data_IF_540041727450
#
_entry.id   IF_540041727450
#
_cell.length_a   1.000
_cell.length_b   1.000
_cell.length_c   1.000
_cell.angle_alpha   90.00
_cell.angle_beta   90.00
_cell.angle_gamma   90.00
#
_symmetry.space_group_name_H-M   'P 1'
#
loop_
_entity.id
_entity.type
_entity.pdbx_description
1 polymer ?
#
# COMPACT_ATOMS: atom_id res chain seq x y z
N UNK A 1 -42.69 20.30 -34.35
CA UNK A 1 -41.75 19.57 -34.98
C UNK A 1 -40.59 19.68 -35.62
N UNK A 2 -39.53 18.66 -35.37
CA UNK A 2 -38.19 18.70 -35.75
C UNK A 2 -37.10 19.06 -34.51
N UNK A 3 -36.72 18.71 -34.02
CA UNK A 3 -35.23 18.07 -34.29
C UNK A 3 -34.42 18.42 -33.52
N UNK A 4 -34.12 18.43 -31.85
CA UNK A 4 -33.19 17.51 -31.46
C UNK A 4 -31.69 17.35 -32.53
N UNK A 5 -30.81 18.35 -31.84
CA UNK A 5 -29.60 18.63 -32.25
C UNK A 5 -28.37 19.42 -30.89
N UNK A 6 -28.39 19.01 -30.18
CA UNK A 6 -27.16 19.19 -28.99
C UNK A 6 -27.12 17.77 -28.31
N UNK A 7 -26.32 17.03 -29.29
CA UNK A 7 -25.36 15.93 -28.88
C UNK A 7 -23.93 16.03 -29.31
N UNK A 8 -23.18 15.70 -28.22
CA UNK A 8 -21.74 15.26 -28.24
C UNK A 8 -20.79 17.06 -28.01
N UNK A 9 -20.56 17.17 -26.87
CA UNK A 9 -19.55 18.43 -26.94
C UNK A 9 -18.70 17.84 -25.03
N UNK A 10 -18.55 16.52 -25.22
CA UNK A 10 -17.36 15.07 -24.43
C UNK A 10 -16.89 14.47 -25.49
N UNK A 11 -16.21 14.83 -26.67
CA UNK A 11 -15.24 14.01 -27.29
C UNK A 11 -14.65 14.91 -27.86
N UNK A 12 -13.09 15.52 -27.29
CA UNK A 12 -12.25 15.58 -27.47
C UNK A 12 -10.79 15.03 -27.07
N UNK A 13 -10.87 13.90 -27.13
CA UNK A 13 -9.61 13.40 -26.40
C UNK A 13 -9.52 12.80 -27.64
N UNK A 14 -9.16 13.28 -29.42
CA UNK A 14 -8.33 12.03 -29.90
C UNK A 14 -7.58 13.59 -31.14
N UNK A 15 -6.46 14.07 -29.72
CA UNK A 15 -5.02 14.24 -30.41
C UNK A 15 -4.29 13.23 -30.88
N UNK A 16 -4.41 12.09 -31.36
CA UNK A 16 -3.25 11.53 -31.81
C UNK A 16 -2.21 12.03 -32.66
N UNK A 17 -1.71 12.61 -32.13
CA UNK A 17 -0.82 13.22 -32.21
C UNK A 17 1.15 12.13 -31.97
N UNK A 18 1.51 11.59 -32.73
CA UNK A 18 2.87 11.06 -33.27
C UNK A 18 4.01 12.13 -33.03
N UNK A 19 4.03 12.24 -31.56
CA UNK A 19 5.36 12.62 -31.72
C UNK A 19 6.29 11.90 -30.31
N UNK A 20 7.45 10.97 -30.83
CA UNK A 20 7.82 10.02 -29.51
C UNK A 20 8.72 11.01 -28.44
N UNK A 21 8.28 11.81 -28.02
CA UNK A 21 8.88 12.84 -26.72
C UNK A 21 8.42 11.48 -25.43
N UNK A 22 10.00 11.39 -24.71
CA UNK A 22 9.66 10.87 -23.86
C UNK A 22 9.02 11.53 -23.07
N UNK A 23 8.03 11.25 -21.83
CA UNK A 23 7.53 11.82 -21.01
C UNK A 23 8.84 12.53 -20.01
N UNK A 24 7.71 13.83 -19.90
CA UNK A 24 8.74 14.78 -18.45
C UNK A 24 8.90 13.74 -17.40
N UNK A 25 9.95 14.64 -16.65
CA UNK A 25 10.31 13.75 -15.45
C UNK A 25 9.38 13.87 -14.06
N UNK A 26 8.22 14.63 -14.12
CA UNK A 26 7.25 14.35 -13.25
C UNK A 26 6.25 13.43 -13.97
N UNK A 27 6.09 13.29 -15.13
CA UNK A 27 4.72 12.36 -16.12
C UNK A 27 4.85 11.13 -15.75
N UNK A 28 6.49 10.54 -15.95
CA UNK A 28 7.31 9.73 -15.47
C UNK A 28 7.23 9.16 -14.09
N UNK A 29 7.90 9.76 -12.92
CA UNK A 29 7.35 9.77 -11.48
C UNK A 29 5.78 9.36 -11.29
N UNK A 30 4.80 10.10 -12.13
CA UNK A 30 3.31 9.78 -11.75
C UNK A 30 2.84 8.16 -12.65
N UNK A 31 3.72 8.34 -13.92
CA UNK A 31 3.21 7.39 -14.26
C UNK A 31 3.48 5.94 -13.71
N UNK A 32 4.83 5.99 -13.08
CA UNK A 32 5.25 4.84 -12.60
C UNK A 32 4.71 4.39 -11.33
N UNK A 33 4.38 5.56 -10.50
CA UNK A 33 3.43 4.86 -9.31
C UNK A 33 2.10 4.49 -9.61
N UNK A 34 1.17 5.03 -10.53
CA UNK A 34 -0.30 4.70 -11.09
C UNK A 34 -0.08 3.08 -11.29
N UNK A 35 1.39 3.11 -12.52
CA UNK A 35 1.52 1.70 -12.55
C UNK A 35 1.32 1.09 -12.11
N UNK A 36 2.42 1.05 -11.01
CA UNK A 36 2.97 0.00 -10.31
C UNK A 36 2.26 -0.49 -8.94
N UNK A 37 1.70 0.70 -8.26
CA UNK A 37 0.77 0.74 -6.76
C UNK A 37 -0.73 0.80 -7.58
N UNK A 38 -1.36 1.62 -8.18
CA UNK A 38 -2.42 1.73 -8.70
C UNK A 38 -2.88 0.80 -9.72
N UNK A 39 -2.60 0.13 -10.58
CA UNK A 39 -2.34 -0.91 -12.04
C UNK A 39 -2.93 -0.07 -13.16
N UNK A 40 -2.70 1.60 -12.79
CA UNK A 40 -3.23 2.66 -13.92
C UNK A 40 -2.05 2.68 -14.68
N UNK A 41 -2.74 3.35 -15.92
CA UNK A 41 -1.70 3.47 -17.03
C UNK A 41 -0.89 3.23 -17.52
N UNK A 42 -1.06 1.55 -17.46
CA UNK A 42 -0.37 0.62 -17.69
C UNK A 42 0.46 0.42 -18.67
N UNK A 43 0.01 0.77 -19.99
CA UNK A 43 -0.05 0.73 -21.56
C UNK A 43 1.35 2.58 -21.60
N UNK A 44 0.43 3.40 -21.16
CA UNK A 44 2.23 4.37 -21.44
C UNK A 44 2.90 4.09 -19.95
N UNK A 45 3.25 3.16 -19.53
CA UNK A 45 4.40 2.97 -18.46
C UNK A 45 5.16 1.53 -19.46
N UNK A 46 4.24 0.68 -20.23
CA UNK A 46 4.79 -0.43 -21.29
C UNK A 46 5.61 0.53 -22.21
N UNK A 47 4.95 1.43 -22.59
CA UNK A 47 5.63 2.12 -23.84
C UNK A 47 7.02 3.54 -23.26
N UNK A 48 6.84 3.67 -22.13
CA UNK A 48 8.18 4.42 -21.44
C UNK A 48 9.30 4.13 -20.92
N UNK A 49 8.82 2.83 -20.16
CA UNK A 49 9.69 2.37 -19.54
C UNK A 49 10.97 1.05 -19.99
N UNK A 50 11.61 1.35 -19.31
CA UNK A 50 12.81 0.02 -20.00
C UNK A 50 12.43 -1.63 -19.45
N UNK A 51 11.85 -1.55 -18.01
CA UNK A 51 11.68 -3.08 -17.78
C UNK A 51 10.04 -2.89 -17.12
N UNK A 52 9.47 -2.18 -17.81
CA UNK A 52 7.72 -2.53 -17.84
C UNK A 52 7.23 -3.47 -17.51
N UNK A 53 7.21 -3.77 -18.85
CA UNK A 53 6.27 -5.83 -18.50
C UNK A 53 6.93 -6.80 -17.39
N UNK A 54 8.36 -6.77 -17.28
CA UNK A 54 8.38 -7.46 -15.96
C UNK A 54 7.85 -7.41 -14.65
N UNK A 55 8.64 -5.81 -14.29
CA UNK A 55 7.72 -4.95 -13.31
C UNK A 55 6.44 -5.00 -12.68
N UNK A 56 5.23 -4.91 -13.82
CA UNK A 56 4.24 -5.16 -13.92
C UNK A 56 3.79 -6.40 -13.98
N UNK A 57 4.68 -7.69 -14.05
CA UNK A 57 4.51 -8.86 -13.89
C UNK A 57 4.52 -9.21 -12.57
N UNK A 58 5.99 -8.83 -12.01
CA UNK A 58 6.03 -9.25 -10.45
C UNK A 58 4.95 -8.43 -9.75
N UNK A 59 4.34 -7.06 -9.99
CA UNK A 59 3.46 -6.66 -8.82
C UNK A 59 2.07 -6.80 -9.11
N UNK A 60 1.40 -7.17 -10.54
CA UNK A 60 0.34 -7.92 -11.62
C UNK A 60 0.13 -8.77 -11.68
N UNK A 61 1.01 -9.88 -11.72
CA UNK A 61 1.16 -10.76 -12.31
C UNK A 61 0.10 -12.10 -11.62
N UNK A 62 -0.12 -13.57 -11.70
CA UNK A 62 -0.83 -14.11 -11.21
C UNK A 62 -0.54 -14.63 -9.96
N UNK A 63 0.39 -13.23 -9.43
CA UNK A 63 0.84 -13.86 -7.79
C UNK A 63 0.48 -12.65 -7.21
N UNK A 64 -0.33 -11.98 -7.42
CA UNK A 64 -0.44 -10.04 -6.31
C UNK A 64 -0.69 -10.57 -5.67
N UNK A 65 -1.61 -11.18 -5.39
CA UNK A 65 -2.53 -12.00 -4.24
C UNK A 65 -1.42 -12.73 -3.23
N UNK A 66 -0.43 -13.58 -3.98
CA UNK A 66 0.52 -14.50 -3.46
C UNK A 66 1.54 -13.06 -2.40
N UNK A 67 1.90 -12.37 -3.73
CA UNK A 67 2.61 -11.35 -3.09
C UNK A 67 2.36 -10.72 -1.70
N UNK A 68 0.98 -10.28 -2.14
CA UNK A 68 0.01 -9.65 -0.67
C UNK A 68 0.23 -10.37 0.44
N UNK A 69 -0.34 -11.95 0.49
CA UNK A 69 0.08 -12.16 1.45
C UNK A 69 1.47 -12.86 2.30
N UNK A 70 2.22 -13.01 0.79
CA UNK A 70 3.59 -13.53 1.86
C UNK A 70 4.51 -11.72 2.37
N UNK A 71 3.99 -11.08 1.68
CA UNK A 71 4.30 -9.90 2.17
C UNK A 71 3.61 -9.87 4.11
N UNK A 72 2.32 -10.06 4.25
CA UNK A 72 1.19 -9.71 5.03
C UNK A 72 1.85 -11.34 6.15
N UNK A 73 2.41 -12.40 5.84
CA UNK A 73 3.05 -13.56 6.58
C UNK A 73 4.53 -12.94 6.80
N UNK A 74 5.43 -12.21 6.30
CA UNK A 74 6.59 -12.07 6.36
C UNK A 74 6.92 -11.31 7.81
N UNK A 75 5.75 -10.25 7.56
CA UNK A 75 5.51 -9.25 8.63
C UNK A 75 4.95 -9.81 9.60
N UNK A 76 3.71 -10.59 9.79
CA UNK A 76 3.24 -11.06 11.03
C UNK A 76 3.56 -12.66 11.52
N UNK A 77 4.94 -12.38 11.13
CA UNK A 77 5.55 -13.55 11.68
C UNK A 77 5.25 -14.55 12.95
N UNK A 78 4.87 -14.29 13.85
CA UNK A 78 4.35 -14.47 14.72
C UNK A 78 3.32 -14.61 15.50
N UNK A 79 2.57 -14.58 14.21
CA UNK A 79 1.04 -15.10 14.27
C UNK A 79 0.50 -16.52 13.35
N UNK A 80 -0.27 -17.37 14.18
CA UNK A 80 -0.66 -18.58 13.64
C UNK A 80 -1.55 -18.54 12.29
N UNK A 81 -1.24 -17.20 11.47
CA UNK A 81 -2.44 -16.40 10.45
C UNK A 81 -2.38 -17.78 9.64
N UNK A 82 -3.85 -18.84 8.93
CA UNK A 82 -3.94 -19.36 7.80
C UNK A 82 -3.64 -18.46 6.25
N UNK A 83 -3.62 -18.99 5.67
CA UNK A 83 -4.05 -18.67 4.25
C UNK A 83 -4.99 -18.06 3.69
N UNK A 84 -6.05 -18.22 4.72
CA UNK A 84 -7.42 -17.97 4.22
C UNK A 84 -7.66 -16.32 5.33
N UNK A 85 -6.67 -16.33 6.03
CA UNK A 85 -7.20 -15.53 6.75
C UNK A 85 -5.92 -14.43 6.67
N UNK A 86 -5.05 -14.52 5.80
CA UNK A 86 -4.06 -13.86 4.88
C UNK A 86 -4.90 -13.07 4.07
N UNK A 87 -5.08 -14.15 3.09
CA UNK A 87 -6.30 -13.69 2.05
C UNK A 87 -7.18 -12.72 2.28
N UNK A 88 -8.24 -12.67 3.69
CA UNK A 88 -8.99 -11.47 4.32
C UNK A 88 -8.48 -10.30 4.35
N UNK A 89 -7.38 -10.47 5.34
CA UNK A 89 -6.57 -8.86 5.22
C UNK A 89 -6.19 -8.33 4.08
N UNK A 90 -5.26 -9.28 3.25
CA UNK A 90 -5.20 -9.02 1.78
C UNK A 90 -6.21 -8.21 1.22
N UNK A 91 -7.16 -8.76 1.11
CA UNK A 91 -8.30 -8.02 0.17
C UNK A 91 -8.71 -7.03 1.11
N UNK A 92 -9.00 -6.87 1.88
CA UNK A 92 -9.27 -5.43 2.89
C UNK A 92 -8.28 -4.45 2.86
N UNK A 93 -6.87 -4.22 2.53
CA UNK A 93 -5.62 -4.05 2.85
C UNK A 93 -5.98 -3.46 0.79
N UNK A 94 -6.05 -4.00 -0.01
CA UNK A 94 -6.12 -3.58 -1.01
C UNK A 94 -7.24 -2.93 -1.68
N UNK A 95 -8.15 -2.90 -0.94
CA UNK A 95 -9.45 -2.05 -0.69
C UNK A 95 -9.00 -1.00 -0.53
N UNK A 96 -8.22 -0.96 0.87
CA UNK A 96 -8.21 0.94 1.27
C UNK A 96 -6.84 1.43 0.41
N UNK A 97 -6.01 0.63 -0.14
CA UNK A 97 -4.88 1.11 -0.77
C UNK A 97 -5.41 1.70 -1.96
N UNK A 98 -6.42 1.31 -3.12
CA UNK A 98 -6.85 1.35 -4.37
C UNK A 98 -8.28 2.85 -3.97
N UNK A 99 -8.69 2.47 -3.24
CA UNK A 99 -10.19 3.84 -2.74
C UNK A 99 -9.41 4.87 -2.33
N UNK A 100 -8.82 4.69 -0.96
CA UNK A 100 -8.23 5.75 0.15
C UNK A 100 -6.71 6.31 -0.29
N UNK A 101 -6.29 5.26 -0.44
CA UNK A 101 -3.99 5.78 -0.45
C UNK A 101 -3.99 7.14 -1.87
N UNK A 102 -3.39 8.17 -1.67
CA UNK A 102 -2.88 9.00 -2.63
C UNK A 102 -1.33 9.28 -1.73
N UNK A 103 -0.76 10.00 -3.02
CA UNK A 103 0.50 10.79 -2.93
C UNK A 103 0.60 11.88 -3.49
N UNK A 104 1.78 12.88 -3.49
CA UNK A 104 2.18 13.84 -4.19
C UNK A 104 3.12 13.74 -4.28
N UNK A 105 3.80 14.33 -5.47
CA UNK A 105 5.63 14.18 -5.99
C UNK A 105 6.00 15.51 -5.27
N UNK A 106 6.80 15.70 -4.37
CA UNK A 106 7.15 16.99 -3.64
C UNK A 106 8.01 17.55 -4.43
N UNK A 107 8.93 16.64 -5.00
CA UNK A 107 10.35 17.61 -5.35
C UNK A 107 10.39 16.42 -6.73
N UNK A 108 10.76 16.91 -7.65
CA UNK A 108 11.84 16.14 -8.65
C UNK A 108 13.36 17.11 -9.03
N UNK A 109 14.59 16.56 -8.62
CA UNK A 109 15.71 16.97 -9.05
C UNK A 109 17.08 15.92 -9.49
N UNK A 110 16.95 16.76 -10.51
CA UNK A 110 18.00 16.66 -11.93
C UNK A 110 19.25 16.10 -10.54
N UNK A 111 20.00 15.25 -11.27
CA UNK A 111 20.80 14.40 -10.85
C UNK A 111 22.77 14.15 -11.63
N UNK A 112 23.66 14.27 -11.75
CA UNK A 112 24.59 13.76 -12.42
C UNK A 112 23.85 12.35 -13.79
N UNK A 113 24.26 12.71 -14.83
CA UNK A 113 23.74 11.53 -16.19
C UNK A 113 22.21 11.20 -16.21
N UNK A 114 21.54 12.72 -15.92
CA UNK A 114 20.31 12.13 -16.77
C UNK A 114 19.47 11.72 -15.69
N UNK A 115 19.74 11.33 -14.72
CA UNK A 115 19.21 10.77 -13.39
C UNK A 115 18.54 11.92 -12.28
N UNK A 116 17.06 11.42 -12.21
CA UNK A 116 16.39 12.58 -11.49
C UNK A 116 15.94 12.01 -10.11
N UNK A 117 16.26 12.37 -8.92
CA UNK A 117 15.81 12.70 -7.30
C UNK A 117 14.23 13.03 -7.45
N UNK A 118 13.44 12.29 -6.97
CA UNK A 118 11.92 12.07 -7.31
C UNK A 118 11.69 11.82 -5.82
N UNK A 119 10.77 12.96 -4.83
CA UNK A 119 10.82 12.67 -3.67
C UNK A 119 8.85 12.48 -3.47
N UNK A 120 8.34 11.45 -2.82
CA UNK A 120 6.81 10.96 -2.73
C UNK A 120 6.47 11.94 -1.62
N UNK A 121 5.56 12.03 -1.21
CA UNK A 121 4.74 11.77 -0.11
C UNK A 121 3.55 11.63 0.04
N UNK A 122 3.48 10.32 0.52
CA UNK A 122 2.86 8.79 -0.01
C UNK A 122 1.65 9.06 1.92
N UNK A 123 0.24 8.87 1.62
CA UNK A 123 -0.37 8.95 2.44
C UNK A 123 -1.19 7.21 2.28
N UNK A 124 -0.38 6.42 2.69
CA UNK A 124 -0.79 4.69 2.73
C UNK A 124 -1.82 4.60 4.05
N UNK A 125 -2.21 3.73 3.85
CA UNK A 125 -3.08 2.43 4.57
C UNK A 125 -2.46 2.82 6.32
N UNK A 126 -2.95 3.07 7.08
CA UNK A 126 -2.93 3.49 8.73
C UNK A 126 -2.87 1.83 9.10
N UNK A 127 -2.29 0.85 8.97
CA UNK A 127 -1.65 -0.40 9.12
C UNK A 127 -1.95 -0.38 11.17
N UNK A 128 -1.17 0.36 11.67
CA UNK A 128 -0.96 0.34 13.04
C UNK A 128 -2.18 0.64 13.79
N UNK A 129 -2.79 1.70 13.33
CA UNK A 129 -4.39 2.45 13.77
C UNK A 129 -5.36 1.00 13.91
N UNK A 130 -5.25 0.26 12.65
CA UNK A 130 -6.16 -0.61 12.04
C UNK A 130 -6.00 -2.06 13.04
N UNK A 131 -4.63 -2.36 13.10
CA UNK A 131 -4.10 -3.32 14.14
C UNK A 131 -4.31 -3.05 15.60
N UNK A 132 -4.44 -2.05 15.72
CA UNK A 132 -4.56 -1.63 17.64
C UNK A 132 -5.82 -1.41 17.61
N UNK A 133 -6.98 -1.23 17.02
CA UNK A 133 -8.16 -1.53 16.53
C UNK A 133 -8.69 -2.64 16.65
N UNK A 134 -8.11 -3.33 15.94
CA UNK A 134 -8.82 -5.21 16.31
C UNK A 134 -8.02 -5.78 17.26
N UNK A 135 -6.75 -5.53 17.86
CA UNK A 135 -6.52 -6.10 19.10
C UNK A 135 -7.38 -5.46 20.55
N UNK A 136 -7.84 -4.38 20.45
CA UNK A 136 -8.90 -3.99 21.38
C UNK A 136 -9.59 -4.42 22.06
N UNK A 137 -10.53 -4.33 19.96
CA UNK A 137 -11.69 -5.47 20.23
C UNK A 137 -11.81 -6.70 20.49
N UNK A 138 -10.63 -7.25 20.12
CA UNK A 138 -10.48 -8.87 20.88
C UNK A 138 -9.98 -8.93 22.31
N UNK A 139 -9.55 -8.01 22.81
CA UNK A 139 -9.57 -7.74 24.23
C UNK A 139 -10.44 -8.34 24.66
N UNK A 140 -11.25 -6.84 24.95
CA UNK A 140 -12.70 -6.68 25.44
C UNK A 140 -13.68 -7.99 25.33
N UNK A 141 -13.13 -8.53 23.65
CA UNK A 141 -14.09 -9.89 23.78
C UNK A 141 -13.65 -10.84 24.53
N UNK A 142 -12.46 -10.64 24.74
CA UNK A 142 -11.68 -11.87 25.29
C UNK A 142 -11.97 -11.79 27.29
N UNK A 143 -12.23 -10.22 27.73
CA UNK A 143 -13.18 -10.28 28.85
C UNK A 143 -14.53 -10.28 29.30
N UNK A 144 -14.87 -10.73 28.31
CA UNK A 144 -16.78 -10.63 28.18
C UNK A 144 -16.53 -12.54 28.04
N UNK A 145 -16.06 -13.31 27.14
CA UNK A 145 -15.45 -14.63 27.44
C UNK A 145 -14.24 -15.03 27.27
N UNK A 146 -13.93 -15.66 28.34
CA UNK A 146 -12.47 -15.97 28.85
C UNK A 146 -12.39 -17.37 27.94
N UNK A 147 -13.42 -18.25 27.49
CA UNK A 147 -13.18 -19.31 26.88
C UNK A 147 -12.33 -18.90 25.26
N UNK A 148 -12.71 -17.91 24.55
CA UNK A 148 -12.22 -17.35 23.88
C UNK A 148 -10.82 -17.66 23.48
N UNK A 149 -10.08 -16.92 24.85
CA UNK A 149 -8.59 -17.48 25.16
C UNK A 149 -7.65 -19.03 24.89
N UNK A 150 -8.52 -20.33 25.02
CA UNK A 150 -7.87 -21.28 24.94
C UNK A 150 -8.43 -21.45 23.61
N UNK A 151 -9.33 -20.60 22.72
CA UNK A 151 -9.70 -21.66 21.22
C UNK A 151 -8.65 -20.53 20.10
N UNK A 152 -7.21 -20.99 20.18
CA UNK A 152 -6.62 -20.48 19.22
C UNK A 152 -7.16 -20.69 17.77
N UNK A 153 -7.39 -21.26 17.09
CA UNK A 153 -8.09 -21.27 15.57
C UNK A 153 -8.64 -20.30 15.45
N UNK A 154 -10.23 -20.45 16.42
CA UNK A 154 -10.86 -19.42 16.73
C UNK A 154 -10.42 -18.15 16.63
N UNK A 155 -9.49 -17.84 17.35
CA UNK A 155 -8.95 -16.75 17.62
C UNK A 155 -7.70 -16.02 16.38
N UNK A 156 -7.85 -16.49 15.62
CA UNK A 156 -6.51 -16.45 14.64
C UNK A 156 -7.50 -15.82 13.39
N UNK A 157 -8.66 -16.30 13.19
CA UNK A 157 -9.88 -15.83 12.63
C UNK A 157 -10.50 -14.65 13.01
N UNK A 158 -11.32 -15.05 14.01
CA UNK A 158 -11.17 -13.35 14.44
C UNK A 158 -10.77 -12.15 14.23
N UNK A 159 -9.46 -12.08 14.45
CA UNK A 159 -8.67 -11.11 14.49
C UNK A 159 -8.23 -10.84 13.11
N UNK A 160 -8.21 -12.02 12.38
CA UNK A 160 -7.79 -11.68 10.88
C UNK A 160 -9.71 -10.87 10.82
N UNK A 161 -10.49 -11.17 11.23
CA UNK A 161 -12.15 -10.18 10.76
C UNK A 161 -11.83 -9.08 11.33
N UNK A 162 -11.50 -8.51 12.76
CA UNK A 162 -10.98 -7.28 13.18
C UNK A 162 -10.39 -6.72 12.61
N UNK A 163 -8.96 -6.77 12.73
CA UNK A 163 -7.96 -6.82 11.34
C UNK A 163 -8.60 -5.88 10.31
N UNK A 164 -9.14 -6.63 9.48
CA UNK A 164 -9.49 -6.69 8.21
C UNK A 164 -10.72 -5.04 8.03
N UNK A 165 -11.93 -4.60 9.60
CA UNK A 165 -12.46 -4.33 9.62
C UNK A 165 -11.94 -2.80 10.22
N UNK A 166 -11.29 -3.28 11.27
CA UNK A 166 -9.99 -2.20 11.80
C UNK A 166 -9.19 -1.43 10.39
N UNK A 167 -8.54 -1.76 9.78
CA UNK A 167 -8.16 -1.52 8.13
C UNK A 167 -9.24 -0.54 7.54
N UNK A 168 -10.15 -0.75 7.41
CA UNK A 168 -11.22 0.12 6.51
C UNK A 168 -11.45 1.37 7.56
N UNK A 169 -11.72 1.21 8.67
CA UNK A 169 -11.94 2.46 9.51
C UNK A 169 -10.99 3.06 10.22
N UNK A 170 -9.89 2.81 10.41
CA UNK A 170 -8.57 3.33 10.34
C UNK A 170 -8.34 4.37 8.90
N UNK A 171 -8.48 3.74 7.71
CA UNK A 171 -7.89 4.32 6.69
C UNK A 171 -6.50 4.88 6.16
N UNK A 172 -6.35 6.04 6.25
CA UNK A 172 -5.11 6.11 5.80
C UNK A 172 -4.37 7.28 6.46
N UNK A 173 -2.75 7.20 6.84
CA UNK A 173 -1.83 7.72 7.99
C UNK A 173 -2.48 9.35 7.54
N UNK A 174 -3.00 9.70 8.84
CA UNK A 174 -2.72 11.37 8.68
C UNK A 174 -1.80 12.46 8.05
N UNK A 175 -0.41 12.29 8.63
CA UNK A 175 0.81 12.39 7.91
C UNK A 175 1.47 11.53 7.13
N UNK A 176 2.15 12.49 5.98
CA UNK A 176 2.71 11.52 4.77
C UNK A 176 3.84 10.79 5.27
N UNK A 177 4.02 9.81 4.48
CA UNK A 177 5.72 9.46 4.46
C UNK A 177 6.42 9.70 3.40
N UNK A 178 7.47 10.53 3.40
CA UNK A 178 8.32 10.67 2.57
C UNK A 178 9.35 9.67 1.76
N UNK A 179 9.39 9.60 0.73
CA UNK A 179 10.51 8.17 -0.02
C UNK A 179 10.69 8.73 -1.23
N UNK A 180 11.95 8.71 -1.69
CA UNK A 180 12.70 8.67 -2.80
C UNK A 180 13.13 7.79 -3.54
N UNK A 181 12.95 7.95 -4.54
CA UNK A 181 13.22 7.23 -5.58
C UNK A 181 14.12 7.52 -6.92
N UNK A 182 14.76 7.20 -7.57
CA UNK A 182 15.44 7.77 -8.73
C UNK A 182 15.06 7.29 -10.33
N UNK A 183 14.77 8.40 -10.78
CA UNK A 183 14.27 7.47 -12.54
C UNK A 183 15.32 8.80 -13.48
N UNK A 184 15.91 7.68 -13.89
CA UNK A 184 16.98 8.05 -15.12
C UNK A 184 16.67 7.61 -16.51
N UNK A 185 16.95 8.77 -17.05
CA UNK A 185 16.67 8.93 -18.86
C UNK A 185 17.49 8.39 -19.43
N UNK A 186 17.05 6.96 -20.08
CA UNK A 186 17.74 6.26 -20.92
C UNK A 186 16.88 6.46 -22.35
N UNK A 187 17.93 7.61 -23.14
CA UNK A 187 17.47 7.78 -24.29
C UNK A 187 15.91 8.18 -23.91
N UNK A 188 14.74 7.81 -25.23
CA UNK A 188 13.61 8.16 -25.15
C UNK A 188 12.55 6.73 -23.74
N UNK A 189 13.27 6.68 -22.59
CA UNK A 189 12.65 5.99 -21.78
C UNK A 189 13.06 5.96 -20.53
N UNK A 190 12.17 5.40 -19.70
CA UNK A 190 12.81 5.39 -17.98
C UNK A 190 13.00 4.49 -17.70
N UNK A 191 13.90 4.59 -16.42
CA UNK A 191 14.66 3.48 -16.07
C UNK A 191 14.34 3.70 -14.34
N UNK A 192 14.20 2.41 -13.84
CA UNK A 192 14.48 2.31 -12.37
C UNK A 192 15.31 1.40 -11.88
N UNK A 193 16.63 1.56 -11.53
CA UNK A 193 17.70 0.78 -11.25
C UNK A 193 16.99 -0.03 -10.30
N UNK A 194 17.65 -1.74 -10.32
CA UNK A 194 17.79 -2.50 -9.29
C UNK A 194 18.33 -2.19 -8.00
N UNK A 195 19.26 -1.29 -8.21
CA UNK A 195 20.47 -0.84 -7.24
C UNK A 195 19.16 -0.09 -6.04
N UNK A 196 18.07 0.22 -6.46
CA UNK A 196 17.24 0.75 -5.77
C UNK A 196 16.14 0.09 -5.06
N UNK A 197 16.74 -1.41 -4.97
CA UNK A 197 15.92 -2.30 -4.77
C UNK A 197 14.98 -1.66 -2.80
N UNK A 198 15.79 -1.37 -2.05
CA UNK A 198 15.42 -0.81 -0.61
C UNK A 198 14.64 0.72 -0.58
N UNK A 199 14.81 1.19 -1.51
CA UNK A 199 13.83 2.05 -2.12
C UNK A 199 12.55 1.61 -2.29
N UNK A 200 12.59 1.30 -3.50
CA UNK A 200 11.21 0.58 -3.92
C UNK A 200 10.42 -0.39 -2.43
N UNK A 201 11.09 -1.07 -1.43
CA UNK A 201 10.97 -1.70 -0.42
C UNK A 201 10.24 -0.52 -0.03
N UNK A 202 10.74 0.45 0.47
CA UNK A 202 10.10 1.64 1.38
C UNK A 202 8.95 2.29 0.77
N UNK A 203 8.89 2.03 -0.68
CA UNK A 203 7.60 2.50 -1.41
C UNK A 203 6.89 1.95 -0.84
N UNK A 204 7.05 0.57 -1.30
CA UNK A 204 6.03 -0.84 -0.86
C UNK A 204 5.43 -0.32 0.73
N UNK A 205 6.36 -0.50 1.18
CA UNK A 205 5.70 0.02 2.76
C UNK A 205 5.13 0.99 3.12
N UNK A 206 5.48 2.14 2.14
CA UNK A 206 5.00 3.26 2.78
C UNK A 206 3.29 2.99 2.47
N UNK A 207 2.88 2.56 0.90
CA UNK A 207 2.04 2.82 0.43
C UNK A 207 0.75 0.95 1.03
N UNK A 208 1.53 0.79 1.75
CA UNK A 208 1.12 -0.73 2.25
C UNK A 208 0.84 -0.45 3.91
N UNK A 209 1.50 0.21 4.21
CA UNK A 209 1.35 -0.36 5.55
C UNK A 209 1.64 1.55 6.36
N UNK A 210 1.55 2.65 5.43
CA UNK A 210 2.20 3.96 6.22
C UNK A 210 3.61 4.02 6.55
N UNK A 211 4.11 3.19 6.49
CA UNK A 211 5.51 3.07 7.28
C UNK A 211 6.68 3.32 5.85
N UNK A 212 7.53 3.82 6.73
CA UNK A 212 8.99 4.23 6.07
C UNK A 212 9.92 3.75 5.64
N UNK A 213 10.04 2.45 6.69
CA UNK A 213 10.73 1.61 6.80
C UNK A 213 9.89 0.24 7.14
N UNK A 214 10.78 -1.16 7.60
CA UNK A 214 10.68 -1.94 8.02
C UNK A 214 10.73 -2.14 9.29
N UNK A 215 11.71 -1.67 9.80
CA UNK A 215 11.93 -1.19 11.52
C UNK A 215 11.19 -0.26 12.27
N UNK A 216 10.55 0.45 11.43
CA UNK A 216 9.81 1.56 11.81
C UNK A 216 8.32 0.72 12.18
N UNK A 217 8.31 0.10 11.07
CA UNK A 217 6.57 -1.13 11.26
C UNK A 217 6.98 -1.95 12.46
N UNK A 218 8.33 -2.61 12.41
CA UNK A 218 8.32 -3.82 13.69
C UNK A 218 8.25 -3.05 15.49
N UNK A 219 8.92 -1.69 15.20
CA UNK A 219 9.06 -1.02 16.55
C UNK A 219 7.56 -0.79 16.61
N UNK A 220 6.70 0.14 16.54
CA UNK A 220 5.47 0.42 15.86
C UNK A 220 4.48 -0.79 16.48
N UNK A 221 4.57 -2.00 15.76
CA UNK A 221 3.73 -2.82 16.24
C UNK A 221 3.61 -3.45 17.72
N UNK A 222 5.32 -3.79 17.55
CA UNK A 222 5.96 -4.03 19.09
C UNK A 222 4.82 -3.28 20.09
N UNK A 223 5.48 -1.97 19.96
CA UNK A 223 5.10 -0.70 21.16
C UNK A 223 3.38 -1.05 21.59
N UNK A 224 3.00 -1.20 20.36
CA UNK A 224 0.64 -1.49 20.67
C UNK A 224 0.95 -2.73 20.93
N UNK A 225 1.50 -4.13 20.83
CA UNK A 225 1.23 -4.98 21.52
C UNK A 225 1.58 -4.62 22.45
N UNK A 226 2.49 -4.12 23.27
CA UNK A 226 3.04 -3.70 24.83
C UNK A 226 2.05 -3.27 25.14
N UNK A 227 2.08 -2.24 25.00
CA UNK A 227 0.87 -1.05 25.44
C UNK A 227 -0.52 -1.85 26.10
N UNK A 228 -1.18 -2.54 25.00
CA UNK A 228 -2.05 -3.18 25.05
C UNK A 228 -2.19 -4.32 25.91
N UNK A 229 -1.38 -4.91 26.08
CA UNK A 229 -1.14 -5.91 26.56
C UNK A 229 -1.17 -5.18 28.23
N UNK A 230 -0.24 -4.30 28.83
CA UNK A 230 -0.25 -3.82 30.08
C UNK A 230 -1.92 -2.84 30.17
N UNK A 231 -2.38 -2.68 29.48
CA UNK A 231 -3.58 -2.15 29.65
C UNK A 231 -4.88 -3.67 30.04
N UNK A 232 -4.49 -4.32 29.36
CA UNK A 232 -5.10 -5.76 29.50
C UNK A 232 -5.31 -6.09 30.81
N UNK A 233 -4.24 -6.24 31.05
CA UNK A 233 -3.62 -7.12 32.40
C UNK A 233 -4.24 -6.30 33.55
N UNK A 234 -4.23 -4.85 33.73
CA UNK A 234 -4.20 -3.65 34.34
C UNK A 234 -5.94 -3.97 34.52
N UNK A 235 -7.03 -4.00 33.55
CA UNK A 235 -8.16 -4.31 33.82
C UNK A 235 -8.66 -6.03 34.18
N UNK A 236 -7.99 -6.87 34.16
CA UNK A 236 -7.79 -8.06 34.44
C UNK A 236 -7.79 -8.06 36.00
N UNK A 237 -6.76 -7.28 36.62
CA UNK A 237 -6.45 -6.87 38.02
C UNK A 237 -8.03 -6.37 38.65
N UNK A 238 -8.25 -5.15 37.74
CA UNK A 238 -9.27 -4.89 37.98
C UNK A 238 -10.78 -5.21 38.50
N UNK A 239 -11.06 -6.23 37.49
CA UNK A 239 -12.08 -7.30 37.40
C UNK A 239 -12.23 -8.47 38.19
N UNK A 240 -11.18 -8.42 39.13
CA UNK A 240 -11.31 -9.23 40.43
C UNK A 240 -12.01 -8.58 41.99
#
# INVERSE_FOLDING_TARGET
MKKWLVLLFSLFFLTACSSSKALSEKEAASVFIDAIIYNKQTQLFKENFVDATEALKVMHGKDEEAFTQELIQGIMQTSNISKDEAATISSSMKQVLKEQTKYQIKSVKEKKNHAYEVTYEIYGVDFIQGFKTAMTNMFEQMLKNPALAQDTNNLAKELAVELSQGLKDAGIVKKPVEVKVELTKEKDKWRIANSQLKNLQNLTLAFWFGKKDQQDFIKETMQVITDLSNEFQEKMLQGQ
#
